data_IF_907455828946
#
_entry.id   IF_907455828946
#
_cell.length_a   1.000
_cell.length_b   1.000
_cell.length_c   1.000
_cell.angle_alpha   90.00
_cell.angle_beta   90.00
_cell.angle_gamma   90.00
#
_symmetry.space_group_name_H-M   'P 1'
#
loop_
_entity.id
_entity.type
_entity.pdbx_description
1 polymer ?
#
# COMPACT_ATOMS: atom_id res chain seq x y z
N UNK A 1 30.50 0.86 -23.26
CA UNK A 1 29.89 -0.18 -22.87
C UNK A 1 28.30 0.15 -23.01
N UNK A 2 27.12 -0.65 -23.72
CA UNK A 2 25.98 -0.61 -23.29
C UNK A 2 25.72 -1.62 -22.44
N UNK A 3 25.39 -0.94 -21.26
CA UNK A 3 24.95 -1.91 -20.09
C UNK A 3 23.63 -2.65 -19.92
N UNK A 4 22.70 -2.65 -20.74
CA UNK A 4 21.80 -3.39 -21.61
C UNK A 4 21.16 -3.39 -22.47
N UNK A 5 20.70 -4.14 -23.21
CA UNK A 5 19.84 -3.75 -24.71
C UNK A 5 18.57 -3.71 -23.96
N UNK A 6 18.12 -2.96 -24.78
CA UNK A 6 16.60 -2.39 -25.16
C UNK A 6 15.42 -3.28 -24.73
N UNK A 7 15.61 -4.96 -25.04
CA UNK A 7 14.71 -5.86 -25.17
C UNK A 7 14.87 -6.20 -23.94
N UNK A 8 15.92 -6.13 -23.02
CA UNK A 8 16.51 -6.69 -21.84
C UNK A 8 15.90 -6.07 -20.62
N UNK A 9 16.07 -3.93 -20.78
CA UNK A 9 15.33 -3.52 -20.21
C UNK A 9 13.76 -3.50 -20.11
N UNK A 10 13.24 -3.91 -21.46
CA UNK A 10 11.74 -3.97 -21.44
C UNK A 10 11.58 -5.27 -20.70
N UNK A 11 12.45 -5.95 -21.00
CA UNK A 11 11.41 -7.37 -20.27
C UNK A 11 12.05 -7.66 -18.57
N UNK A 12 12.96 -6.57 -18.15
CA UNK A 12 12.92 -6.72 -16.64
C UNK A 12 12.10 -5.44 -16.22
N UNK A 13 11.50 -4.47 -16.47
CA UNK A 13 11.10 -3.34 -16.60
C UNK A 13 9.16 -3.43 -16.58
N UNK A 14 8.84 -4.44 -17.26
CA UNK A 14 7.50 -4.61 -18.04
C UNK A 14 6.99 -4.68 -16.91
N UNK A 15 5.72 -4.48 -16.79
CA UNK A 15 4.65 -4.70 -15.78
C UNK A 15 4.49 -5.82 -15.48
N UNK A 16 4.06 -7.06 -14.28
CA UNK A 16 3.69 -8.01 -14.61
C UNK A 16 2.90 -8.06 -13.51
N UNK A 17 0.88 -8.53 -14.23
CA UNK A 17 -0.08 -8.79 -13.03
C UNK A 17 0.68 -10.26 -12.93
N UNK A 18 0.56 -10.00 -11.74
CA UNK A 18 1.18 -11.66 -10.96
C UNK A 18 0.68 -12.71 -11.11
N UNK A 19 -1.13 -11.97 -10.20
CA UNK A 19 -2.03 -12.86 -10.06
C UNK A 19 -2.03 -12.85 -8.34
N UNK A 20 -0.88 -12.34 -7.58
CA UNK A 20 -0.50 -12.82 -6.39
C UNK A 20 -1.30 -11.88 -5.45
N UNK A 21 -2.82 -11.22 -6.11
CA UNK A 21 -3.73 -11.26 -5.05
C UNK A 21 -3.73 -8.96 -4.75
N UNK A 22 -4.42 -8.67 -3.46
CA UNK A 22 -4.38 -7.12 -3.48
C UNK A 22 -3.24 -6.32 -3.59
N UNK A 23 -2.06 -7.08 -2.89
CA UNK A 23 -0.76 -6.27 -2.98
C UNK A 23 0.61 -7.49 -3.37
N UNK A 24 1.16 -6.57 -4.49
CA UNK A 24 1.99 -7.26 -5.38
C UNK A 24 3.59 -6.76 -5.48
N UNK A 25 4.68 -7.42 -5.58
CA UNK A 25 5.49 -6.93 -5.81
C UNK A 25 6.46 -6.43 -7.46
N UNK A 26 5.88 -5.31 -8.30
CA UNK A 26 6.21 -4.92 -9.48
C UNK A 26 8.30 -5.29 -9.74
N UNK A 27 8.41 -4.47 -8.73
CA UNK A 27 10.18 -4.63 -7.90
C UNK A 27 10.28 -4.53 -6.80
N UNK A 28 11.13 -5.19 -6.15
CA UNK A 28 11.68 -5.33 -4.68
C UNK A 28 11.45 -4.07 -3.89
N UNK A 29 11.05 -2.54 -4.72
CA UNK A 29 11.00 -1.39 -3.93
C UNK A 29 10.10 -0.60 -4.47
N UNK A 30 8.85 -1.29 -5.09
CA UNK A 30 7.87 -1.22 -5.46
C UNK A 30 6.06 -1.60 -5.20
N UNK A 31 5.31 -1.57 -4.68
CA UNK A 31 4.22 -2.11 -4.73
C UNK A 31 3.34 -1.93 -5.48
N UNK A 32 2.72 -2.91 -5.89
CA UNK A 32 1.14 -2.57 -6.73
C UNK A 32 0.12 -3.01 -5.85
N UNK A 33 -0.61 -2.14 -6.01
CA UNK A 33 -1.76 -2.81 -5.31
C UNK A 33 -3.23 -2.90 -6.58
N UNK A 34 -3.47 -3.97 -6.39
CA UNK A 34 -4.59 -4.31 -7.00
C UNK A 34 -6.31 -3.79 -6.80
N UNK A 35 -6.37 -2.48 -6.53
CA UNK A 35 -7.26 -1.70 -5.95
C UNK A 35 -8.79 -2.26 -6.05
N UNK A 36 -9.44 -2.96 -5.43
CA UNK A 36 -11.01 -3.64 -5.42
C UNK A 36 -11.45 -2.61 -3.88
N UNK A 37 -11.76 -1.74 -3.82
CA UNK A 37 -12.62 -1.01 -2.55
C UNK A 37 -11.29 -0.44 -1.76
N UNK A 38 -11.35 -0.02 -0.24
CA UNK A 38 -10.46 0.45 0.25
C UNK A 38 -8.96 -0.68 1.16
N UNK A 39 -8.05 0.86 1.05
CA UNK A 39 -6.53 0.71 1.37
C UNK A 39 -6.29 1.35 2.32
N UNK A 40 -5.20 1.21 3.45
CA UNK A 40 -4.81 2.24 3.98
C UNK A 40 -3.21 2.07 3.62
N UNK A 41 -2.33 3.27 3.21
CA UNK A 41 -1.34 3.57 2.99
C UNK A 41 -0.49 4.74 3.02
N UNK A 42 0.58 4.54 3.65
CA UNK A 42 1.84 5.59 3.86
C UNK A 42 1.56 7.23 3.29
N UNK A 43 1.01 8.44 3.80
CA UNK A 43 0.87 9.42 2.79
C UNK A 43 2.30 9.51 2.48
N UNK A 44 2.25 10.13 1.34
CA UNK A 44 3.19 10.68 0.03
C UNK A 44 3.84 9.48 -0.58
N UNK A 45 3.92 8.38 -0.40
CA UNK A 45 4.39 7.37 -0.81
C UNK A 45 3.51 6.97 -2.17
N UNK A 46 2.35 7.26 -2.28
CA UNK A 46 2.29 7.27 -3.81
C UNK A 46 2.79 7.26 -4.59
N UNK A 47 3.08 6.93 -5.68
CA UNK A 47 4.24 7.21 -6.87
C UNK A 47 2.99 7.68 -8.13
N UNK A 48 2.22 6.88 -8.44
CA UNK A 48 1.09 6.88 -9.99
C UNK A 48 0.09 5.76 -9.18
N UNK A 49 -1.21 5.86 -10.31
CA UNK A 49 -2.36 4.75 -10.62
C UNK A 49 -2.78 4.98 -11.30
N UNK A 50 -3.80 4.12 -11.62
CA UNK A 50 -4.73 3.76 -12.54
C UNK A 50 -6.33 3.54 -12.37
N UNK A 51 -7.18 3.79 -12.55
CA UNK A 51 -8.69 3.75 -12.74
C UNK A 51 -9.07 4.93 -11.98
N UNK A 52 -10.22 4.53 -10.84
CA UNK A 52 -10.86 5.36 -10.21
C UNK A 52 -10.75 5.22 -8.92
N UNK A 53 -9.59 6.15 -8.54
CA UNK A 53 -9.36 6.05 -6.59
C UNK A 53 -9.32 7.31 -6.22
N UNK A 54 -10.26 7.01 -5.33
CA UNK A 54 -9.94 8.65 -4.68
C UNK A 54 -9.52 8.32 -2.64
N UNK A 55 -8.21 9.95 -2.71
CA UNK A 55 -7.58 9.26 -1.49
C UNK A 55 -8.25 10.36 -1.03
N UNK A 56 -7.58 10.10 0.21
CA UNK A 56 -8.37 11.00 1.68
C UNK A 56 -7.57 10.57 2.56
N UNK A 57 -7.28 11.87 3.44
CA UNK A 57 -6.57 11.73 4.78
C UNK A 57 -7.17 11.77 6.02
N UNK A 58 -6.93 10.45 6.98
CA UNK A 58 -6.79 10.30 8.35
C UNK A 58 -7.90 11.51 8.39
N UNK A 59 -7.34 12.69 8.55
CA UNK A 59 -7.82 14.07 9.41
C UNK A 59 -9.66 14.62 9.39
N UNK A 60 -9.82 14.42 7.21
CA UNK A 60 -10.97 14.92 7.25
C UNK A 60 -12.17 14.28 7.71
N UNK A 61 -12.42 13.22 7.80
CA UNK A 61 -13.49 11.87 7.64
C UNK A 61 -14.34 11.63 8.56
N UNK A 62 -13.71 11.26 9.52
CA UNK A 62 -14.64 10.59 10.87
C UNK A 62 -14.99 10.93 11.93
N UNK A 63 -15.55 11.20 12.59
CA UNK A 63 -16.01 12.10 13.44
C UNK A 63 -16.71 10.71 14.86
N UNK A 64 -16.57 9.90 14.94
CA UNK A 64 -16.76 8.86 15.49
C UNK A 64 -15.81 7.71 16.27
N UNK A 65 -14.72 6.85 14.81
CA UNK A 65 -14.27 5.56 14.96
C UNK A 65 -12.75 5.68 15.22
N UNK A 66 -12.24 7.29 14.90
CA UNK A 66 -10.99 7.18 14.85
C UNK A 66 -10.20 7.78 15.43
N UNK A 67 -10.80 8.41 16.92
CA UNK A 67 -10.14 8.29 18.18
C UNK A 67 -8.98 7.25 18.61
N UNK A 68 -9.46 6.17 18.74
CA UNK A 68 -8.64 4.72 19.23
C UNK A 68 -7.48 4.88 18.47
N UNK A 69 -7.54 4.57 17.32
CA UNK A 69 -6.20 4.65 16.34
C UNK A 69 -5.43 6.06 15.88
N UNK A 70 -6.04 7.15 16.36
CA UNK A 70 -5.25 8.48 16.53
C UNK A 70 -3.75 8.33 17.60
N UNK A 71 -4.16 7.56 18.40
CA UNK A 71 -3.26 7.48 19.65
C UNK A 71 -2.31 6.54 19.57
N UNK A 72 -2.19 6.19 18.83
CA UNK A 72 -1.03 5.14 18.20
C UNK A 72 0.05 5.61 17.50
N UNK A 73 -0.62 6.47 16.67
CA UNK A 73 0.27 7.22 15.52
C UNK A 73 0.88 8.64 15.97
N UNK A 74 0.53 9.43 17.18
CA UNK A 74 0.64 10.75 17.47
C UNK A 74 1.84 11.15 18.19
N UNK A 75 2.67 10.28 17.76
CA UNK A 75 4.02 10.72 18.76
C UNK A 75 5.19 10.54 17.85
N UNK A 76 5.26 9.34 16.98
CA UNK A 76 6.59 8.98 15.98
C UNK A 76 6.57 8.57 14.77
N UNK A 77 4.73 8.16 14.42
CA UNK A 77 4.81 7.39 13.11
C UNK A 77 3.96 7.62 12.00
N UNK A 78 4.39 7.11 11.00
CA UNK A 78 3.69 7.88 9.67
C UNK A 78 2.58 8.01 9.75
N UNK A 79 2.55 9.23 8.58
CA UNK A 79 0.98 9.70 8.26
C UNK A 79 0.29 8.99 7.22
N UNK A 80 -0.61 8.61 7.38
CA UNK A 80 -2.00 7.62 6.78
C UNK A 80 -3.02 8.40 5.58
N UNK A 81 -2.95 7.64 4.48
CA UNK A 81 -3.92 7.98 3.43
C UNK A 81 -4.79 6.69 3.39
N UNK A 82 -6.14 7.14 3.32
CA UNK A 82 -7.30 6.02 2.77
C UNK A 82 -7.38 6.12 1.24
N UNK A 83 -6.70 4.87 0.52
CA UNK A 83 -7.23 5.03 -0.79
C UNK A 83 -8.79 4.15 -0.71
N UNK A 84 -9.31 4.47 -1.68
CA UNK A 84 -10.67 3.66 -2.19
C UNK A 84 -11.23 4.09 -3.64
N UNK A 85 -11.60 2.84 -4.30
CA UNK A 85 -12.10 2.65 -5.52
C UNK A 85 -11.81 1.39 -6.19
N UNK A 86 -11.39 1.47 -7.22
CA UNK A 86 -11.33 0.30 -8.46
C UNK A 86 -10.00 0.73 -9.38
N UNK A 87 -8.85 0.23 -9.10
CA UNK A 87 -7.53 0.16 -10.10
C UNK A 87 -6.82 -0.29 -9.57
N UNK A 88 -5.30 -0.01 -10.10
CA UNK A 88 -3.84 -0.17 -9.99
C UNK A 88 -3.22 0.68 -9.11
N UNK A 89 -2.78 0.89 -7.75
CA UNK A 89 -2.47 1.91 -7.11
C UNK A 89 -0.69 1.15 -6.56
N UNK A 90 0.58 2.38 -7.25
CA UNK A 90 1.46 2.40 -7.16
C UNK A 90 2.11 3.00 -5.86
N UNK A 91 2.74 2.07 -4.83
CA UNK A 91 3.42 2.86 -3.53
C UNK A 91 5.14 2.84 -3.53
N UNK A 92 5.91 3.44 -3.22
CA UNK A 92 7.18 2.95 -2.63
C UNK A 92 7.82 4.09 -1.55
N UNK A 93 8.62 3.81 -0.84
CA UNK A 93 8.86 4.57 0.45
C UNK A 93 10.78 4.41 0.36
N UNK A 94 11.17 5.92 -0.44
CA UNK A 94 12.83 6.32 -0.47
C UNK A 94 13.67 4.76 -0.94
N UNK A 95 13.31 4.50 -1.20
CA UNK A 95 14.35 3.07 -1.78
C UNK A 95 14.34 1.89 -0.72
N UNK A 96 13.53 2.31 0.32
CA UNK A 96 13.57 0.79 0.89
C UNK A 96 12.85 -0.33 0.21
N UNK A 97 13.56 -1.38 0.53
CA UNK A 97 12.92 -2.72 0.03
C UNK A 97 11.33 -3.26 0.95
N UNK A 98 10.59 -3.89 -0.11
CA UNK A 98 9.29 -4.25 0.76
C UNK A 98 9.28 -5.24 0.67
N UNK A 99 8.59 -5.76 2.17
CA UNK A 99 7.90 -7.11 2.13
C UNK A 99 6.47 -7.28 2.40
N UNK A 100 6.21 -7.90 1.71
CA UNK A 100 4.69 -8.01 2.04
C UNK A 100 4.29 -9.47 2.98
N UNK A 101 3.63 -9.42 4.11
CA UNK A 101 3.46 -10.33 5.22
C UNK A 101 1.95 -10.33 5.61
N UNK A 102 1.24 -11.76 5.42
CA UNK A 102 -0.15 -12.11 5.79
C UNK A 102 0.61 -13.05 6.65
N UNK A 103 -0.51 -12.12 7.33
CA UNK A 103 -0.59 -12.43 9.42
C UNK A 103 -2.01 -13.34 9.47
N UNK A 104 -1.98 -14.62 9.64
CA UNK A 104 -2.75 -15.32 10.17
C UNK A 104 -2.65 -15.54 11.56
N UNK A 105 -3.72 -14.38 11.74
CA UNK A 105 -3.79 -14.96 13.22
C UNK A 105 -2.77 -14.43 14.49
N UNK A 106 -1.60 -13.54 13.49
CA UNK A 106 -0.47 -13.43 14.29
C UNK A 106 -0.29 -11.86 14.81
N UNK A 107 0.31 -10.93 15.15
CA UNK A 107 0.71 -10.11 15.81
C UNK A 107 1.98 -9.62 15.59
N UNK A 108 2.23 -8.48 15.17
CA UNK A 108 4.30 -8.09 14.93
C UNK A 108 3.54 -6.43 15.11
N UNK A 109 4.66 -5.90 16.01
CA UNK A 109 5.27 -4.58 16.38
C UNK A 109 6.16 -4.18 15.37
N UNK A 110 5.64 -2.99 14.55
CA UNK A 110 6.51 -1.95 13.56
C UNK A 110 6.50 -0.58 14.18
N UNK A 111 8.25 -0.17 13.51
CA UNK A 111 8.20 1.28 13.24
C UNK A 111 6.97 2.06 12.41
N UNK A 112 6.06 2.79 13.01
CA UNK A 112 5.41 3.48 11.70
C UNK A 112 6.21 4.04 11.04
N UNK A 113 7.09 4.38 10.83
CA UNK A 113 7.84 4.54 9.60
C UNK A 113 8.12 4.09 8.25
N UNK A 114 8.05 2.34 8.91
CA UNK A 114 8.06 1.42 7.82
C UNK A 114 6.63 0.54 7.46
N UNK A 115 5.87 0.99 7.84
CA UNK A 115 4.54 0.75 7.89
C UNK A 115 4.20 1.24 6.31
N UNK A 116 4.07 0.30 4.92
CA UNK A 116 3.63 0.94 3.85
C UNK A 116 2.39 1.11 3.45
N UNK A 117 1.42 -0.05 3.34
CA UNK A 117 0.05 -0.57 3.34
C UNK A 117 -0.03 -1.66 4.39
N UNK A 118 -1.39 -1.32 4.35
CA UNK A 118 -2.53 -2.69 4.83
C UNK A 118 -3.77 -2.35 4.64
N UNK A 119 -4.51 -3.45 4.63
CA UNK A 119 -6.24 -3.70 4.93
C UNK A 119 -6.35 -4.00 5.56
N UNK A 120 -7.88 -3.31 6.22
CA UNK A 120 -8.67 -3.73 7.10
C UNK A 120 -9.31 -4.86 7.31
N UNK A 121 -8.91 -5.66 8.22
CA UNK A 121 -10.22 -7.01 8.35
C UNK A 121 -11.24 -6.55 8.01
N UNK A 122 -11.52 -7.65 6.80
CA UNK A 122 -13.34 -7.40 6.48
C UNK A 122 -14.12 -7.65 7.53
N UNK A 123 -14.93 -7.06 7.70
CA UNK A 123 -15.84 -7.24 8.72
C UNK A 123 -17.18 -8.10 7.96
N UNK A 124 -16.71 -9.55 8.56
CA UNK A 124 -17.59 -10.57 8.41
C UNK A 124 -18.74 -10.50 8.74
N UNK A 125 -19.48 -9.95 8.02
CA UNK A 125 -21.15 -10.33 7.92
C UNK A 125 -21.14 -11.77 7.87
N UNK A 126 -20.81 -12.23 9.35
CA UNK A 126 -21.24 -13.76 9.17
C UNK A 126 -22.65 -13.56 8.67
N UNK A 127 -22.99 -14.43 7.59
CA UNK A 127 -24.46 -14.54 7.45
C UNK A 127 -24.28 -15.96 7.41
#
# INVERSE_FOLDING_TARGET
>A
MSRYSIEEFVSNTKQQDKGEGLFELETPRMLEINLNGQVWSKAGAMVSYRGQIKFEREGVLEHGIGKMFKKALTGEGASLMKANGNGKLYLADQGKKISILHLQNEAIFVNGNDLLAFELPSSGISS
#
